data_IF_387301227146
#
_entry.id   IF_387301227146
#
_cell.length_a   1.000
_cell.length_b   1.000
_cell.length_c   1.000
_cell.angle_alpha   90.00
_cell.angle_beta   90.00
_cell.angle_gamma   90.00
#
_symmetry.space_group_name_H-M   'P 1'
#
loop_
_entity.id
_entity.type
_entity.pdbx_description
1 polymer ?
#
# COMPACT_ATOMS: atom_id res chain seq x y z
N UNK A 1 -10.23 -39.57 32.47
CA UNK A 1 -10.86 -38.61 31.62
C UNK A 1 -9.71 -37.28 30.96
N UNK A 2 -9.01 -37.89 30.00
CA UNK A 2 -8.54 -36.92 29.02
C UNK A 2 -8.67 -35.35 28.90
N UNK A 3 -8.23 -34.58 29.53
CA UNK A 3 -8.30 -32.80 29.45
C UNK A 3 -8.08 -33.08 27.54
N UNK A 4 -9.19 -32.60 26.58
CA UNK A 4 -8.84 -32.00 25.78
C UNK A 4 -8.32 -30.97 25.64
N UNK A 5 -6.84 -30.98 25.20
CA UNK A 5 -6.34 -29.65 24.95
C UNK A 5 -7.46 -28.63 24.23
N UNK A 6 -7.45 -27.51 24.56
CA UNK A 6 -8.24 -26.66 23.79
C UNK A 6 -7.29 -26.00 22.74
N UNK A 7 -7.11 -26.74 21.19
CA UNK A 7 -6.47 -25.65 20.45
C UNK A 7 -6.34 -24.00 20.50
N UNK A 8 -5.30 -23.55 20.63
CA UNK A 8 -5.83 -22.15 20.87
C UNK A 8 -6.16 -21.54 19.29
N UNK A 9 -7.13 -20.42 19.13
CA UNK A 9 -7.63 -20.43 17.97
C UNK A 9 -6.64 -19.21 17.53
N UNK A 10 -5.83 -19.69 16.51
CA UNK A 10 -4.36 -18.96 16.49
C UNK A 10 -5.14 -17.75 15.36
N UNK A 11 -4.31 -16.44 15.52
CA UNK A 11 -5.13 -15.76 14.47
C UNK A 11 -4.18 -15.79 13.31
N UNK A 12 -4.84 -15.74 12.17
CA UNK A 12 -4.47 -15.81 10.86
C UNK A 12 -3.20 -14.71 10.32
N UNK A 13 -2.56 -15.36 9.38
CA UNK A 13 -1.74 -14.46 9.15
C UNK A 13 -2.22 -12.87 8.90
N UNK A 14 -1.47 -11.90 8.67
CA UNK A 14 -2.00 -10.26 8.35
C UNK A 14 -2.16 -10.64 6.99
N UNK A 15 -3.05 -10.08 6.44
CA UNK A 15 -3.05 -9.80 4.63
C UNK A 15 -3.12 -8.07 4.48
N UNK A 16 -2.37 -7.86 3.28
CA UNK A 16 -2.98 -6.47 2.61
C UNK A 16 -4.04 -6.28 1.69
N UNK A 17 -4.86 -5.34 1.60
CA UNK A 17 -5.66 -4.59 1.36
C UNK A 17 -5.89 -4.88 -0.19
N UNK A 18 -5.72 -5.59 -1.36
CA UNK A 18 -5.77 -5.27 -2.79
C UNK A 18 -6.10 -4.45 -3.34
N UNK A 19 -6.65 -3.24 -2.97
CA UNK A 19 -7.42 -2.12 -3.38
C UNK A 19 -6.89 -1.11 -2.58
N UNK A 20 -6.72 -0.58 -1.40
CA UNK A 20 -6.10 -0.09 -0.74
C UNK A 20 -4.61 0.23 0.32
N UNK A 21 -4.32 -1.28 0.28
CA UNK A 21 -2.85 -1.23 0.63
C UNK A 21 -2.48 -1.45 1.97
N UNK A 22 -3.61 -1.12 2.68
CA UNK A 22 -3.33 -1.52 4.35
C UNK A 22 -3.65 -2.92 5.00
N UNK A 23 -3.71 -2.92 6.04
CA UNK A 23 -3.47 -4.16 6.53
C UNK A 23 -5.14 -4.37 6.62
N UNK A 24 -5.02 -5.81 6.26
CA UNK A 24 -7.12 -6.11 6.54
C UNK A 24 -6.83 -6.58 8.29
N UNK A 25 -7.50 -5.97 8.61
CA UNK A 25 -7.73 -6.25 9.97
C UNK A 25 -8.83 -7.42 10.28
N UNK A 26 -8.45 -8.43 11.29
CA UNK A 26 -9.27 -9.95 11.02
C UNK A 26 -10.54 -9.82 11.65
N UNK A 27 -11.29 -10.14 11.30
CA UNK A 27 -13.08 -10.38 11.84
C UNK A 27 -13.55 -11.56 12.29
N UNK A 28 -14.36 -12.15 13.33
CA UNK A 28 -14.82 -13.53 13.45
C UNK A 28 -15.76 -13.81 12.56
N UNK A 29 -16.02 -13.36 11.58
CA UNK A 29 -17.15 -13.50 9.78
C UNK A 29 -16.34 -14.25 9.08
N UNK A 30 -14.83 -13.79 8.99
CA UNK A 30 -14.31 -14.55 8.01
C UNK A 30 -13.14 -15.50 8.62
N UNK A 31 -13.34 -15.90 9.62
CA UNK A 31 -12.79 -17.06 9.90
C UNK A 31 -12.59 -18.40 9.01
N UNK A 32 -13.81 -18.72 8.61
CA UNK A 32 -14.07 -19.52 7.29
C UNK A 32 -13.45 -19.69 5.79
N UNK A 33 -13.32 -18.34 5.53
CA UNK A 33 -12.90 -17.93 4.09
C UNK A 33 -11.53 -17.04 4.07
N UNK A 34 -10.49 -16.86 5.62
CA UNK A 34 -9.49 -16.25 5.52
C UNK A 34 -8.62 -15.95 4.71
N UNK A 35 -8.69 -17.22 3.88
CA UNK A 35 -7.73 -17.44 2.44
C UNK A 35 -8.00 -16.26 1.67
N UNK A 36 -9.59 -16.37 1.42
CA UNK A 36 -10.21 -15.37 0.09
C UNK A 36 -10.14 -13.87 0.40
N UNK A 37 -10.08 -13.57 1.73
CA UNK A 37 -10.36 -12.12 2.06
C UNK A 37 -9.45 -11.74 1.36
N UNK A 38 -9.78 -10.55 0.47
CA UNK A 38 -8.70 -9.76 -0.70
C UNK A 38 -8.92 -8.30 -0.56
N UNK A 39 -9.84 -7.86 0.30
CA UNK A 39 -10.55 -6.75 0.54
C UNK A 39 -10.81 -6.38 2.11
N UNK A 40 -10.59 -4.98 2.74
CA UNK A 40 -10.88 -4.85 4.11
C UNK A 40 -12.26 -4.61 4.31
N UNK A 41 -12.54 -3.77 3.04
CA UNK A 41 -14.07 -3.13 3.26
C UNK A 41 -15.15 -3.99 1.81
N UNK A 42 -16.32 -3.58 1.66
CA UNK A 42 -17.35 -4.08 0.37
C UNK A 42 -17.36 -2.29 -0.32
N UNK A 43 -16.68 -1.39 0.24
CA UNK A 43 -16.46 0.11 -0.65
C UNK A 43 -14.95 -0.13 -1.18
N UNK A 44 -14.06 -1.29 -0.70
CA UNK A 44 -12.93 -1.48 -1.29
C UNK A 44 -12.76 -2.72 -2.21
N UNK A 45 -14.06 -3.29 -2.16
CA UNK A 45 -14.37 -4.22 -2.98
C UNK A 45 -14.78 -3.84 -4.34
N UNK A 46 -15.93 -3.27 -3.86
CA UNK A 46 -16.40 -2.20 -5.39
C UNK A 46 -15.07 -1.21 -5.83
N UNK A 47 -14.52 -0.98 -5.35
CA UNK A 47 -13.42 0.39 -5.79
C UNK A 47 -12.59 -0.89 -6.93
N UNK A 48 -11.93 -1.59 -6.14
CA UNK A 48 -10.82 -2.22 -7.22
C UNK A 48 -9.38 -1.59 -7.38
N UNK A 49 -8.52 -2.35 -8.36
CA UNK A 49 -7.45 -1.26 -8.54
C UNK A 49 -7.43 -1.48 -9.77
N UNK A 50 -7.62 -0.34 -10.84
CA UNK A 50 -8.17 -0.14 -12.02
C UNK A 50 -6.48 0.47 -12.70
N UNK A 51 -6.98 1.13 -14.05
CA UNK A 51 -6.18 1.92 -14.89
C UNK A 51 -5.20 2.63 -14.15
N UNK A 52 -6.12 3.72 -13.81
CA UNK A 52 -5.83 4.85 -13.27
C UNK A 52 -4.73 4.75 -11.76
N UNK A 53 -4.93 3.65 -10.96
CA UNK A 53 -4.67 3.65 -9.94
C UNK A 53 -3.10 2.60 -10.37
N UNK A 54 -3.10 1.63 -11.37
CA UNK A 54 -1.65 1.53 -12.36
C UNK A 54 -1.02 2.82 -12.11
N UNK A 55 -1.48 3.95 -13.23
CA UNK A 55 -0.96 5.07 -13.20
C UNK A 55 0.04 5.72 -12.23
N UNK A 56 -0.90 5.87 -11.14
CA UNK A 56 -0.18 6.22 -10.08
C UNK A 56 1.05 5.82 -9.39
N UNK A 57 0.89 4.35 -9.24
CA UNK A 57 2.36 3.61 -8.89
C UNK A 57 3.37 3.84 -9.65
N UNK A 58 3.24 3.73 -11.38
CA UNK A 58 3.97 3.68 -12.53
C UNK A 58 4.80 5.87 -12.03
N UNK A 59 3.81 6.05 -11.52
CA UNK A 59 4.23 7.84 -11.27
C UNK A 59 5.17 7.78 -10.17
N UNK A 60 4.78 7.15 -8.95
CA UNK A 60 5.50 6.95 -7.73
C UNK A 60 6.96 6.28 -8.11
N UNK A 61 7.26 5.36 -8.83
CA UNK A 61 8.19 4.66 -9.07
C UNK A 61 9.12 5.82 -9.94
N UNK A 62 8.75 6.06 -11.04
CA UNK A 62 9.63 7.47 -11.66
C UNK A 62 10.07 8.48 -11.22
N UNK A 63 9.07 9.22 -10.15
CA UNK A 63 9.43 10.51 -9.52
C UNK A 63 10.60 9.51 -8.35
N UNK A 64 10.51 8.32 -8.20
CA UNK A 64 11.70 7.97 -6.69
C UNK A 64 13.13 7.95 -7.91
N UNK A 65 12.90 7.24 -8.62
CA UNK A 65 13.82 6.42 -9.61
C UNK A 65 15.21 7.72 -10.39
N UNK A 66 14.15 9.07 -10.58
CA UNK A 66 14.60 10.22 -11.03
C UNK A 66 15.68 11.06 -9.58
N UNK A 67 15.76 10.27 -8.69
CA UNK A 67 16.00 10.54 -7.06
C UNK A 67 17.62 9.99 -6.77
N UNK A 68 18.43 10.52 -6.18
CA UNK A 68 19.41 9.83 -5.97
C UNK A 68 18.75 8.61 -4.58
N UNK A 69 19.50 7.43 -4.51
CA UNK A 69 18.78 6.56 -4.14
C UNK A 69 18.34 6.64 -2.53
N UNK A 70 18.89 7.02 -1.78
CA UNK A 70 18.72 7.87 -0.33
C UNK A 70 17.48 9.14 -0.25
N UNK A 71 17.32 9.69 -1.52
CA UNK A 71 16.77 10.40 -1.11
C UNK A 71 14.97 10.16 -1.36
N UNK A 72 14.14 11.29 -0.89
CA UNK A 72 12.61 10.92 -0.84
C UNK A 72 11.61 11.91 -1.59
N UNK A 73 10.57 11.34 -1.88
CA UNK A 73 9.66 12.08 -2.07
C UNK A 73 7.92 12.47 -1.76
N UNK A 74 7.25 13.24 -1.60
CA UNK A 74 6.18 13.89 -0.95
C UNK A 74 5.06 12.97 -1.93
N UNK A 75 4.13 12.75 -1.54
CA UNK A 75 2.83 12.60 -1.95
C UNK A 75 2.00 13.34 -3.00
N UNK A 76 2.15 14.61 -2.72
CA UNK A 76 1.94 15.67 -3.58
C UNK A 76 2.37 15.90 -4.53
N UNK A 77 3.52 15.90 -4.78
CA UNK A 77 4.26 15.72 -5.78
C UNK A 77 4.02 14.88 -7.35
N UNK A 78 3.92 13.62 -6.41
CA UNK A 78 3.16 12.62 -7.64
C UNK A 78 1.90 12.87 -7.59
N UNK A 79 1.04 13.21 -7.15
CA UNK A 79 -0.46 13.85 -7.12
C UNK A 79 -0.31 15.45 -8.40
N UNK A 80 0.37 15.90 -8.79
CA UNK A 80 0.40 16.81 -8.97
C UNK A 80 0.89 17.14 -10.78
N UNK A 81 1.95 15.60 -10.90
CA UNK A 81 2.51 14.91 -11.98
C UNK A 81 1.37 14.49 -12.53
N UNK A 82 0.50 13.97 -11.85
CA UNK A 82 -0.70 13.25 -12.82
C UNK A 82 -1.67 14.11 -12.77
N UNK A 83 -2.11 14.53 -11.70
CA UNK A 83 -3.50 15.86 -11.70
C UNK A 83 -3.36 17.18 -11.74
N UNK A 84 -2.40 17.32 -12.45
CA UNK A 84 -1.96 18.83 -12.93
C UNK A 84 -3.00 20.01 -11.54
N UNK A 85 -3.68 21.18 -12.18
CA UNK A 85 -4.11 21.57 -11.08
C UNK A 85 -5.48 21.03 -10.63
N UNK A 86 -6.15 19.70 -10.68
CA UNK A 86 -7.03 19.26 -9.93
C UNK A 86 -6.18 18.00 -9.10
N UNK A 87 -4.83 18.37 -8.66
CA UNK A 87 -4.24 17.13 -8.03
C UNK A 87 -4.47 16.87 -6.49
N UNK A 88 -5.36 17.69 -5.71
CA UNK A 88 -5.97 17.65 -4.48
C UNK A 88 -6.49 15.92 -4.16
N UNK A 89 -7.70 15.88 -4.88
CA UNK A 89 -8.54 14.51 -5.02
C UNK A 89 -8.00 13.35 -5.28
N UNK A 90 -6.14 13.74 -5.78
CA UNK A 90 -5.40 12.53 -6.06
C UNK A 90 -4.62 11.80 -4.46
N UNK A 91 -4.88 12.86 -3.80
CA UNK A 91 -3.81 12.72 -2.81
C UNK A 91 -4.19 10.74 -1.45
N UNK A 92 -5.70 10.54 -1.70
CA UNK A 92 -5.80 9.06 -0.67
C UNK A 92 -5.22 8.12 -1.69
N UNK A 93 -5.33 8.58 -3.24
CA UNK A 93 -5.48 7.58 -4.19
C UNK A 93 -3.93 7.25 -4.27
N UNK A 94 -3.23 8.19 -4.27
CA UNK A 94 -1.46 8.72 -4.27
C UNK A 94 -0.99 7.86 -2.97
N UNK A 95 -1.41 7.64 -1.55
CA UNK A 95 -1.31 7.33 -0.67
C UNK A 95 -1.61 5.82 -0.63
N UNK A 96 -2.29 5.04 -1.57
CA UNK A 96 -3.27 3.61 -1.58
C UNK A 96 -2.16 3.24 -3.04
N UNK A 97 -1.60 3.69 -3.52
CA UNK A 97 0.07 3.00 -4.86
C UNK A 97 0.70 2.98 -3.70
N UNK A 98 1.04 3.70 -3.01
CA UNK A 98 2.55 4.29 -2.12
C UNK A 98 2.23 3.04 -1.16
N UNK A 99 1.09 2.68 -0.71
CA UNK A 99 1.19 1.57 0.56
C UNK A 99 0.78 0.22 -0.03
N UNK A 100 0.21 -0.16 -1.99
CA UNK A 100 0.99 -1.47 -2.36
C UNK A 100 2.15 -1.52 -3.00
N UNK A 101 2.73 -0.33 -3.37
CA UNK A 101 4.08 -0.56 -3.71
C UNK A 101 5.04 -0.83 -2.39
N UNK A 102 4.51 -0.51 -0.58
CA UNK A 102 5.43 -0.89 0.44
C UNK A 102 5.04 -2.91 0.22
N UNK A 103 3.95 -3.08 0.14
CA UNK A 103 3.04 -4.26 0.37
C UNK A 103 4.16 -5.56 -0.97
N UNK A 104 4.63 -4.88 -1.99
CA UNK A 104 5.47 -5.22 -2.41
C UNK A 104 6.59 -5.04 -2.63
N UNK A 105 7.28 -4.43 -1.53
CA UNK A 105 8.53 -4.39 -1.08
C UNK A 105 9.35 -3.26 -1.65
N UNK A 106 8.74 -2.51 -2.33
CA UNK A 106 9.67 -1.51 -3.62
C UNK A 106 10.12 -0.55 -3.06
N UNK A 107 9.20 0.16 -1.98
CA UNK A 107 8.98 1.21 -1.49
C UNK A 107 9.09 1.19 0.21
N UNK A 108 9.43 2.44 0.70
CA UNK A 108 9.46 2.49 2.19
C UNK A 108 8.40 3.43 2.07
N UNK A 109 7.43 3.82 3.14
CA UNK A 109 6.74 5.18 3.56
C UNK A 109 7.57 5.41 5.13
N UNK A 110 8.07 6.71 5.18
CA UNK A 110 9.05 7.59 6.51
C UNK A 110 8.38 8.79 6.83
N UNK A 111 7.97 9.05 8.16
CA UNK A 111 7.90 10.12 8.52
C UNK A 111 9.51 10.35 9.43
N UNK A 112 9.65 11.85 9.82
CA UNK A 112 10.79 12.11 10.66
C UNK A 112 12.07 11.39 10.52
N UNK A 113 11.81 10.95 8.90
CA UNK A 113 13.46 9.56 8.76
C UNK A 113 12.95 8.44 8.83
N UNK A 114 12.36 8.12 9.90
CA UNK A 114 11.98 6.70 10.10
C UNK A 114 10.91 5.52 9.29
N UNK A 115 11.36 4.72 8.91
CA UNK A 115 10.04 3.98 8.16
C UNK A 115 8.63 3.76 9.47
N UNK A 116 7.03 3.86 8.85
CA UNK A 116 5.88 3.64 9.69
C UNK A 116 5.35 2.68 9.39
N UNK A 117 4.67 2.38 9.38
CA UNK A 117 3.24 1.32 9.58
C UNK A 117 2.51 1.99 8.41
N UNK A 118 2.19 1.54 6.86
CA UNK A 118 1.19 2.05 6.26
C UNK A 118 -0.27 2.17 6.22
N UNK A 119 -0.42 1.80 7.62
CA UNK A 119 -1.50 1.21 7.44
C UNK A 119 -2.53 2.39 8.50
N UNK A 120 -1.14 2.78 9.64
CA UNK A 120 -1.31 3.82 10.46
C UNK A 120 -1.07 5.23 10.35
N UNK A 121 0.02 5.44 9.79
CA UNK A 121 0.89 6.47 9.24
C UNK A 121 -0.41 7.79 9.11
N UNK A 122 -0.56 8.79 9.83
CA UNK A 122 -1.42 10.09 9.59
C UNK A 122 -0.39 11.37 9.30
N UNK A 123 -1.22 12.37 8.48
CA UNK A 123 0.00 13.62 8.17
C UNK A 123 0.69 13.14 7.47
N UNK A 124 1.70 14.35 7.18
CA UNK A 124 2.60 14.56 6.44
C UNK A 124 3.49 13.04 6.26
N UNK A 125 3.82 12.67 4.94
CA UNK A 125 4.41 11.26 4.69
C UNK A 125 5.45 11.21 3.74
N UNK A 126 6.69 10.40 3.74
CA UNK A 126 7.63 10.64 2.30
C UNK A 126 7.87 9.31 2.06
N UNK A 127 7.76 9.30 0.41
CA UNK A 127 7.95 7.79 0.28
C UNK A 127 9.67 7.69 -0.58
N UNK A 128 10.27 6.61 -0.22
CA UNK A 128 11.20 5.80 -0.09
C UNK A 128 11.94 5.18 -1.40
N UNK A 129 12.97 4.72 -2.10
CA UNK A 129 13.41 3.65 -2.30
C UNK A 129 13.88 2.67 -1.40
N UNK A 130 13.32 1.66 -1.11
CA UNK A 130 13.56 0.35 -0.39
C UNK A 130 14.85 -0.35 -0.81
N UNK A 131 15.94 0.42 0.45
CA UNK A 131 17.30 -0.88 0.11
C UNK A 131 17.09 -1.83 -0.42
N UNK A 132 17.55 -2.47 -1.50
CA UNK A 132 17.60 -4.09 -1.71
C UNK A 132 16.37 -4.41 -2.44
N UNK A 133 15.03 -3.44 -2.30
CA UNK A 133 13.95 -3.72 -3.17
C UNK A 133 13.58 -3.60 -4.88
N UNK A 134 13.25 -4.32 -5.44
CA UNK A 134 12.97 -4.41 -6.47
C UNK A 134 12.13 -3.36 -7.59
N UNK A 135 12.81 -1.93 -7.65
CA UNK A 135 12.44 -0.90 -8.31
C UNK A 135 12.48 -0.57 -9.44
N UNK A 136 11.91 -1.11 -10.86
CA UNK A 136 12.16 -0.65 -12.07
C UNK A 136 10.98 0.34 -12.39
N UNK A 137 11.68 1.21 -13.29
CA UNK A 137 10.32 1.60 -14.22
C UNK A 137 9.45 1.27 -14.59
N UNK A 138 8.03 1.82 -14.01
CA UNK A 138 6.84 0.99 -15.13
C UNK A 138 6.59 0.76 -16.02
N UNK A 139 7.12 -0.22 -16.76
CA UNK A 139 6.95 -1.02 -18.78
C UNK A 139 5.92 -0.02 -18.69
N UNK A 140 5.33 0.55 -19.26
CA UNK A 140 4.18 1.26 -20.09
C UNK A 140 3.85 -0.50 -20.74
N UNK A 141 2.87 -0.83 -20.34
CA UNK A 141 1.65 -1.81 -20.73
C UNK A 141 1.17 -1.50 -21.89
N UNK A 142 1.90 -1.73 -23.24
CA UNK A 142 1.47 -1.91 -24.91
C UNK A 142 0.49 -1.94 -25.07
#
# INVERSE_FOLDING_TARGET
>A
MAHRVRESSARPESKTCASCGREIQWRAKWARDWEDVKYCSDACRRRGVGPEEARLEDEIRTVLLARAASSTACPSEVARKVGGEDWRPLMEPVRRAARRLVDRGEIDIVQGGQVVDPSRAKGPIRLRRRPGGPLSPGGAAG
#
